data_IF_925997017180
#
_entry.id   IF_925997017180
#
_cell.length_a   1.000
_cell.length_b   1.000
_cell.length_c   1.000
_cell.angle_alpha   90.00
_cell.angle_beta   90.00
_cell.angle_gamma   90.00
#
_symmetry.space_group_name_H-M   'P 1'
#
loop_
_entity.id
_entity.type
_entity.pdbx_description
1 polymer ?
#
# COMPACT_ATOMS: atom_id res chain seq x y z
N UNK A 1 1.19 18.62 -0.49
CA UNK A 1 0.20 18.05 -1.00
C UNK A 1 -1.38 18.73 -0.38
N UNK A 2 -2.80 18.55 -1.36
CA UNK A 2 -3.28 18.78 -0.73
C UNK A 2 -3.93 17.44 -1.15
N UNK A 3 -4.63 16.82 -0.05
CA UNK A 3 -5.17 15.40 0.19
C UNK A 3 -5.83 15.25 -0.75
N UNK A 4 -6.85 14.14 -0.93
CA UNK A 4 -8.25 13.76 -1.75
C UNK A 4 -9.04 13.98 -0.88
N UNK A 5 -10.44 14.31 -1.39
CA UNK A 5 -11.35 14.55 -0.19
C UNK A 5 -12.28 12.93 -0.42
N UNK A 6 -12.25 12.57 0.66
CA UNK A 6 -13.00 11.09 1.49
C UNK A 6 -13.93 10.69 0.67
N UNK A 7 -14.68 11.64 -0.39
CA UNK A 7 -15.14 10.85 -1.89
C UNK A 7 -14.98 10.55 -2.66
N UNK A 8 -13.50 11.29 -2.58
CA UNK A 8 -12.39 10.97 -4.14
C UNK A 8 -12.19 9.74 -3.92
N UNK A 9 -11.46 9.31 -2.66
CA UNK A 9 -11.20 7.59 -2.07
C UNK A 9 -12.17 7.12 -2.54
N UNK A 10 -13.06 6.84 -1.84
CA UNK A 10 -14.20 6.45 -2.30
C UNK A 10 -14.24 5.59 -4.03
N UNK A 11 -14.36 6.47 -4.66
CA UNK A 11 -14.18 5.94 -6.02
C UNK A 11 -13.69 5.11 -6.05
N UNK A 12 -12.20 4.62 -5.63
CA UNK A 12 -11.03 3.73 -5.82
C UNK A 12 -11.24 2.85 -5.14
N UNK A 13 -11.29 2.94 -3.88
CA UNK A 13 -11.70 1.99 -2.80
C UNK A 13 -13.18 1.74 -2.16
N UNK A 14 -13.07 0.13 -1.63
CA UNK A 14 -14.79 -0.03 -1.49
C UNK A 14 -14.67 0.21 -0.14
N UNK A 15 -14.07 0.95 0.69
CA UNK A 15 -14.33 1.25 2.08
C UNK A 15 -13.42 2.48 2.50
N UNK A 16 -13.59 2.91 3.38
CA UNK A 16 -12.47 4.36 4.38
C UNK A 16 -11.58 2.94 5.05
N UNK A 17 -11.98 2.48 5.24
CA UNK A 17 -11.20 1.23 6.28
C UNK A 17 -9.90 0.72 5.38
N UNK A 18 -10.57 0.17 3.91
CA UNK A 18 -9.55 -0.32 3.08
C UNK A 18 -8.44 0.67 2.54
N UNK A 19 -8.99 2.25 2.25
CA UNK A 19 -7.88 3.28 2.03
C UNK A 19 -7.08 3.45 3.40
N UNK A 20 -7.34 3.04 4.61
CA UNK A 20 -6.66 3.60 6.02
C UNK A 20 -5.53 2.48 5.79
N UNK A 21 -5.95 1.04 5.71
CA UNK A 21 -4.80 -0.13 5.33
C UNK A 21 -4.23 -0.22 4.55
N UNK A 22 -4.41 0.05 3.78
CA UNK A 22 -3.52 0.26 2.28
C UNK A 22 -2.78 1.72 2.82
N UNK A 23 -2.98 2.28 2.97
CA UNK A 23 -2.12 3.93 3.23
C UNK A 23 -0.99 3.23 4.54
N UNK A 24 -1.49 2.74 5.23
CA UNK A 24 -0.80 2.36 6.53
C UNK A 24 0.01 1.26 6.06
N UNK A 25 -0.10 0.30 5.16
CA UNK A 25 0.67 -1.06 4.69
C UNK A 25 2.15 0.04 4.33
N UNK A 26 1.32 0.53 2.79
CA UNK A 26 2.42 1.15 2.00
C UNK A 26 3.48 2.17 2.66
N UNK A 27 2.95 3.14 3.82
CA UNK A 27 3.74 4.01 4.06
C UNK A 27 4.28 3.42 5.27
N UNK A 28 4.69 2.25 5.62
CA UNK A 28 5.11 1.38 6.16
C UNK A 28 6.94 0.69 5.40
N UNK A 29 5.95 0.48 4.08
CA UNK A 29 7.48 -0.16 2.82
C UNK A 29 8.15 1.13 2.82
N UNK A 30 7.39 2.36 2.56
CA UNK A 30 8.36 3.46 2.45
C UNK A 30 9.17 3.82 3.83
N UNK A 31 8.77 4.05 4.37
CA UNK A 31 9.43 3.98 6.20
C UNK A 31 10.76 3.02 6.06
N UNK A 32 10.39 1.58 6.13
CA UNK A 32 11.66 1.14 5.45
C UNK A 32 12.50 0.91 4.81
N UNK A 33 12.14 1.48 3.40
CA UNK A 33 12.78 1.82 2.46
C UNK A 33 13.98 3.02 2.58
N UNK A 34 13.37 3.77 3.56
CA UNK A 34 14.09 5.18 3.66
C UNK A 34 14.51 5.54 5.05
N UNK A 35 14.35 4.17 6.24
CA UNK A 35 14.48 4.59 7.29
C UNK A 35 16.22 5.26 7.68
N UNK A 36 16.92 5.03 6.69
CA UNK A 36 18.39 5.31 7.01
C UNK A 36 18.75 6.83 6.45
N UNK A 37 17.51 7.74 5.42
CA UNK A 37 17.62 8.69 5.03
C UNK A 37 17.57 9.72 6.20
N UNK A 38 18.87 10.82 6.27
CA UNK A 38 19.07 11.73 7.41
C UNK A 38 17.14 12.47 6.92
N UNK A 39 16.81 12.70 6.17
CA UNK A 39 15.40 13.94 5.85
C UNK A 39 14.16 12.69 6.14
N UNK A 40 13.88 11.15 6.94
CA UNK A 40 13.10 10.85 7.10
C UNK A 40 11.96 11.33 8.02
N UNK A 41 10.99 11.55 7.60
CA UNK A 41 9.78 11.84 8.00
C UNK A 41 8.57 10.62 7.69
N UNK A 42 8.00 10.48 8.86
CA UNK A 42 6.95 9.11 8.93
C UNK A 42 5.53 10.19 8.54
N UNK A 43 5.68 10.98 8.48
CA UNK A 43 4.36 12.14 7.84
C UNK A 43 4.47 12.15 6.41
N UNK A 44 5.48 12.06 6.42
CA UNK A 44 5.91 12.31 4.69
C UNK A 44 5.81 10.84 3.59
N UNK A 45 6.04 9.77 5.04
CA UNK A 45 5.74 8.36 3.79
C UNK A 45 4.16 8.09 3.90
N UNK A 46 3.39 8.66 4.97
CA UNK A 46 1.62 8.67 4.71
C UNK A 46 1.21 9.61 3.64
N UNK A 47 2.03 10.44 3.63
CA UNK A 47 1.20 11.66 2.42
C UNK A 47 2.02 10.96 0.74
N UNK A 48 2.70 10.55 0.76
CA UNK A 48 3.46 9.88 -0.37
C UNK A 48 2.41 8.43 -0.59
N UNK A 49 2.53 7.69 0.40
CA UNK A 49 1.45 6.45 0.38
C UNK A 49 0.24 6.85 -0.23
N UNK A 50 -0.44 7.73 0.56
CA UNK A 50 -1.50 8.46 -0.39
C UNK A 50 -1.97 8.94 -1.49
N UNK A 51 -1.06 9.77 -2.05
CA UNK A 51 -0.66 10.15 -3.25
C UNK A 51 -0.54 8.66 -4.29
N UNK A 52 0.35 7.83 -4.09
CA UNK A 52 0.50 6.56 -4.74
C UNK A 52 -1.05 5.99 -5.08
N UNK A 53 -1.47 5.66 -4.00
CA UNK A 53 -3.17 5.13 -3.89
C UNK A 53 -4.09 5.57 -4.82
N UNK A 54 -4.07 7.20 -4.47
CA UNK A 54 -4.95 8.00 -5.13
C UNK A 54 -4.43 7.96 -6.93
N UNK A 55 -3.41 8.17 -7.58
CA UNK A 55 -3.26 7.93 -8.29
C UNK A 55 -2.91 6.88 -8.86
N UNK A 56 -3.67 5.79 -8.29
CA UNK A 56 -3.80 4.00 -8.48
C UNK A 56 -2.79 3.43 -8.90
N UNK A 57 -1.58 3.96 -8.42
CA UNK A 57 -0.38 3.47 -8.56
C UNK A 57 -0.92 1.83 -7.58
N UNK A 58 -1.45 2.07 -6.73
CA UNK A 58 -1.74 0.45 -5.76
C UNK A 58 -3.24 0.23 -6.11
N UNK A 59 -3.33 -1.08 -6.43
CA UNK A 59 -4.86 -0.93 -6.14
C UNK A 59 -5.41 -1.64 -4.46
N UNK A 60 -6.38 -1.08 -4.24
CA UNK A 60 -6.88 -1.58 -3.12
C UNK A 60 -7.65 -3.20 -3.42
N UNK A 61 -7.03 -3.72 -2.95
CA UNK A 61 -7.78 -5.32 -3.44
C UNK A 61 -8.74 -5.30 -2.26
N UNK A 62 -10.23 -5.89 -2.03
CA UNK A 62 -10.60 -6.48 -1.00
C UNK A 62 -10.31 -7.41 -0.20
N UNK A 63 -10.34 -7.91 0.97
CA UNK A 63 -10.06 -9.35 1.27
C UNK A 63 -10.92 -10.19 1.19
N UNK A 64 -11.12 -10.72 0.05
CA UNK A 64 -11.62 -12.11 -0.08
C UNK A 64 -10.91 -13.30 0.44
N UNK A 65 -11.84 -14.12 1.91
CA UNK A 65 -11.91 -14.93 1.94
C UNK A 65 -10.91 -16.35 1.06
N UNK A 66 -10.87 -15.90 -0.23
CA UNK A 66 -10.26 -17.59 -1.26
C UNK A 66 -9.40 -17.04 -1.75
N UNK A 67 -8.84 -15.91 -1.71
CA UNK A 67 -6.87 -15.84 -2.26
C UNK A 67 -6.29 -16.28 -0.64
N UNK A 68 -6.77 -18.03 -1.45
CA UNK A 68 -5.61 -19.17 -0.68
C UNK A 68 -4.03 -18.98 -1.35
N UNK A 69 -3.39 -18.39 -0.33
CA UNK A 69 -2.15 -18.36 -0.76
C UNK A 69 -1.80 -19.78 -0.92
N UNK A 70 -1.46 -20.25 -2.35
CA UNK A 70 -0.97 -21.36 -2.29
C UNK A 70 0.59 -21.50 -1.77
N UNK A 71 0.91 -22.02 -1.11
CA UNK A 71 1.98 -21.96 -0.47
C UNK A 71 3.20 -22.38 -1.27
N UNK A 72 2.82 -23.28 -2.38
CA UNK A 72 3.24 -24.59 -3.05
C UNK A 72 3.80 -23.13 -4.17
N UNK A 73 3.27 -22.39 -4.25
CA UNK A 73 4.21 -21.03 -5.99
C UNK A 73 5.29 -20.49 -5.44
N UNK A 74 5.88 -20.55 -3.90
CA UNK A 74 6.48 -18.95 -3.88
C UNK A 74 7.72 -20.30 -3.76
N UNK A 75 7.89 -21.49 -3.49
CA UNK A 75 9.35 -22.03 -3.47
C UNK A 75 10.04 -22.45 -4.98
N UNK A 76 8.90 -22.66 -5.77
CA UNK A 76 9.61 -23.14 -7.39
C UNK A 76 10.19 -21.77 -7.98
N UNK A 77 10.74 -20.66 -7.40
CA UNK A 77 11.70 -19.87 -8.44
C UNK A 77 13.16 -19.45 -7.34
N UNK A 78 13.39 -20.11 -6.50
CA UNK A 78 14.64 -20.62 -5.87
C UNK A 78 15.58 -21.59 -6.23
N UNK A 79 14.90 -22.66 -7.00
CA UNK A 79 15.77 -23.57 -8.02
C UNK A 79 15.97 -23.48 -9.72
N UNK A 80 16.37 -22.16 -10.19
CA UNK A 80 16.42 -22.09 -11.27
C UNK A 80 17.37 -20.85 -11.57
N UNK A 81 18.57 -20.73 -10.86
CA UNK A 81 19.33 -19.59 -10.86
C UNK A 81 20.93 -20.14 -10.91
#
# INVERSE_FOLDING_TARGET
MTPPSTKDLLKIADSKYAVVVAVAKRARELSELKKNDENFRVSSMVSEALAEIYKCKIKVKPYRDKDEVNPEAADKEAVNG
#
